data_IF_529955561311
#
_entry.id   IF_529955561311
#
_cell.length_a   1.000
_cell.length_b   1.000
_cell.length_c   1.000
_cell.angle_alpha   90.00
_cell.angle_beta   90.00
_cell.angle_gamma   90.00
#
_symmetry.space_group_name_H-M   'P 1'
#
loop_
_entity.id
_entity.type
_entity.pdbx_description
1 polymer ?
#
# COMPACT_ATOMS: atom_id res chain seq x y z
N UNK A 1 -36.89 8.25 7.07
CA UNK A 1 -35.94 8.38 8.00
C UNK A 1 -34.71 7.91 6.82
N UNK A 2 -34.02 8.59 6.79
CA UNK A 2 -32.83 8.66 5.32
C UNK A 2 -31.94 7.76 5.41
N UNK A 3 -32.13 6.22 5.98
CA UNK A 3 -31.28 5.34 5.62
C UNK A 3 -29.91 5.28 4.60
N UNK A 4 -29.35 5.96 5.15
CA UNK A 4 -27.89 6.22 4.42
C UNK A 4 -26.95 5.09 4.42
N UNK A 5 -27.18 4.49 2.91
CA UNK A 5 -26.39 3.43 2.61
C UNK A 5 -24.98 3.58 2.80
N UNK A 6 -24.62 2.58 3.89
CA UNK A 6 -23.33 2.33 4.17
C UNK A 6 -22.49 0.98 3.78
N UNK A 7 -21.23 1.03 3.46
CA UNK A 7 -20.59 -0.13 2.72
C UNK A 7 -19.41 -0.52 4.07
N UNK A 8 -18.97 -1.45 4.29
CA UNK A 8 -18.40 -2.27 5.14
C UNK A 8 -17.45 -2.84 4.57
N UNK A 9 -15.73 -2.86 5.46
CA UNK A 9 -14.89 -3.56 4.50
C UNK A 9 -14.03 -3.80 6.37
N UNK A 10 -13.50 -5.55 6.45
CA UNK A 10 -12.57 -5.54 7.12
C UNK A 10 -11.14 -5.81 6.33
N UNK A 11 -10.71 -4.77 7.44
CA UNK A 11 -8.86 -4.45 6.85
C UNK A 11 -8.26 -5.60 7.44
N UNK A 12 -7.57 -6.32 6.89
CA UNK A 12 -6.20 -7.36 7.22
C UNK A 12 -4.76 -6.91 6.30
N UNK A 13 -4.98 -5.72 5.48
CA UNK A 13 -3.86 -5.41 4.64
C UNK A 13 -2.82 -5.51 5.30
N UNK A 14 -1.77 -5.97 5.00
CA UNK A 14 -0.09 -6.10 5.15
C UNK A 14 0.86 -5.96 4.15
N UNK A 15 2.18 -5.63 4.34
CA UNK A 15 2.95 -5.65 3.34
C UNK A 15 4.02 -5.60 4.46
N UNK A 16 5.12 -6.98 3.89
CA UNK A 16 6.17 -7.39 4.59
C UNK A 16 5.95 -7.61 5.82
N UNK A 17 4.95 -8.26 6.41
CA UNK A 17 4.55 -8.04 7.74
C UNK A 17 4.23 -7.17 8.06
N UNK A 18 4.10 -6.02 7.70
CA UNK A 18 3.71 -4.72 8.23
C UNK A 18 1.72 -4.35 8.32
N UNK A 19 1.38 -4.03 9.80
CA UNK A 19 0.17 -3.93 8.88
C UNK A 19 -0.07 -2.53 8.67
N UNK A 20 -0.75 -2.60 7.39
CA UNK A 20 -0.84 -1.07 6.65
C UNK A 20 -1.49 -0.14 7.57
N UNK A 21 -2.81 -0.53 8.43
CA UNK A 21 -3.82 0.49 9.22
C UNK A 21 -2.47 1.40 10.29
N UNK A 22 -1.51 0.62 10.82
CA UNK A 22 -0.92 1.34 11.64
C UNK A 22 0.27 2.23 11.08
N UNK A 23 0.88 1.25 10.29
CA UNK A 23 1.80 2.26 9.59
C UNK A 23 0.97 3.65 8.53
N UNK A 24 -0.25 3.56 7.97
CA UNK A 24 -1.00 4.37 7.50
C UNK A 24 -1.62 5.50 8.31
N UNK A 25 -2.19 5.01 9.31
CA UNK A 25 -2.62 5.53 10.62
C UNK A 25 -1.30 6.53 11.28
N UNK A 26 -0.77 5.99 11.51
CA UNK A 26 0.65 7.01 12.36
C UNK A 26 1.30 7.93 11.01
N UNK A 27 1.33 7.53 9.67
CA UNK A 27 2.32 8.38 8.86
C UNK A 27 1.17 9.34 8.19
N UNK A 28 -0.48 9.26 8.41
CA UNK A 28 -1.20 9.97 8.00
C UNK A 28 -2.52 10.64 8.22
N UNK A 29 -2.62 9.92 9.34
CA UNK A 29 -3.84 10.10 10.51
C UNK A 29 -4.79 9.50 10.15
N UNK A 30 -4.69 8.35 9.21
CA UNK A 30 -6.16 8.00 8.58
C UNK A 30 -5.91 6.72 8.32
N UNK A 31 -6.89 5.96 8.27
CA UNK A 31 -6.87 4.32 8.16
C UNK A 31 -5.89 4.32 6.66
N UNK A 32 -5.97 2.95 6.25
CA UNK A 32 -5.34 2.45 4.62
C UNK A 32 -6.35 3.23 3.87
N UNK A 33 -7.42 2.20 3.88
CA UNK A 33 -8.85 2.75 3.05
C UNK A 33 -9.15 4.38 3.10
N UNK A 34 -8.97 5.16 4.05
CA UNK A 34 -8.99 6.52 4.25
C UNK A 34 -9.12 7.28 2.62
N UNK A 35 -7.87 7.03 1.43
CA UNK A 35 -7.98 7.42 0.89
C UNK A 35 -9.20 7.25 -0.23
N UNK A 36 -9.89 6.37 -0.37
CA UNK A 36 -11.13 6.02 -0.96
C UNK A 36 -12.64 6.27 0.18
N UNK A 37 -12.70 7.28 0.78
CA UNK A 37 -13.64 7.44 1.95
C UNK A 37 -13.82 6.34 2.92
N UNK A 38 -13.07 5.49 3.46
CA UNK A 38 -13.45 4.60 4.51
C UNK A 38 -12.97 5.25 6.00
N UNK A 39 -13.37 5.21 6.66
CA UNK A 39 -13.70 5.50 8.10
C UNK A 39 -13.59 5.02 8.73
N UNK A 40 -13.12 5.39 10.47
CA UNK A 40 -13.04 3.89 11.44
C UNK A 40 -14.99 3.63 11.80
N UNK A 41 -15.23 2.11 11.52
CA UNK A 41 -16.84 2.28 11.92
C UNK A 41 -16.87 1.25 13.11
N UNK A 42 -15.93 0.23 13.68
CA UNK A 42 -16.46 -0.23 14.75
C UNK A 42 -14.82 -1.08 15.21
N UNK A 43 -14.27 -1.02 16.25
CA UNK A 43 -13.16 -1.96 17.12
C UNK A 43 -13.69 -2.95 17.33
N UNK A 44 -13.08 -4.31 16.93
CA UNK A 44 -12.78 -5.37 17.98
C UNK A 44 -12.67 -5.08 18.80
N UNK A 45 -13.28 -5.73 20.12
CA UNK A 45 -12.27 -5.90 21.47
C UNK A 45 -12.73 -5.24 22.51
N UNK A 46 -13.87 -4.46 21.98
CA UNK A 46 -14.42 -2.87 22.67
C UNK A 46 -13.48 -1.77 22.26
N UNK A 47 -12.65 -1.80 21.41
CA UNK A 47 -11.69 -0.39 20.41
C UNK A 47 -13.23 0.33 20.27
N UNK A 48 -13.84 1.29 20.67
CA UNK A 48 -14.57 2.65 20.11
C UNK A 48 -13.81 3.90 19.64
N UNK A 49 -14.60 4.36 18.92
CA UNK A 49 -14.14 5.57 18.11
C UNK A 49 -13.32 6.63 19.10
N UNK A 50 -13.50 7.08 20.16
CA UNK A 50 -12.60 7.79 21.14
C UNK A 50 -11.40 7.32 21.53
N UNK A 51 -11.19 6.00 21.53
CA UNK A 51 -10.02 5.21 22.13
C UNK A 51 -9.25 5.38 20.75
N UNK A 52 -9.73 4.80 19.86
CA UNK A 52 -9.02 5.17 18.35
C UNK A 52 -8.43 6.56 18.05
N UNK A 53 -8.96 7.34 18.12
CA UNK A 53 -9.22 8.39 17.82
C UNK A 53 -7.81 9.16 18.61
N UNK A 54 -7.65 9.23 20.15
CA UNK A 54 -6.52 9.48 21.17
C UNK A 54 -5.49 8.53 20.59
N UNK A 55 -5.96 7.28 20.67
CA UNK A 55 -4.70 6.46 20.03
C UNK A 55 -3.61 6.75 18.84
N UNK A 56 -4.35 7.20 17.49
CA UNK A 56 -3.67 7.47 16.56
C UNK A 56 -3.13 9.09 16.70
N UNK A 57 -3.58 10.04 17.21
CA UNK A 57 -2.99 11.57 17.91
C UNK A 57 -2.08 11.28 18.83
N UNK A 58 -2.22 10.12 19.76
CA UNK A 58 -1.06 9.94 20.90
C UNK A 58 -0.10 9.33 19.81
N UNK A 59 -0.23 8.36 19.24
CA UNK A 59 0.96 7.84 18.33
C UNK A 59 1.78 8.79 17.37
N UNK A 60 1.33 9.70 16.85
CA UNK A 60 1.47 10.03 16.14
C UNK A 60 2.28 11.43 16.89
N UNK A 61 1.40 12.47 17.77
CA UNK A 61 2.41 13.14 18.30
C UNK A 61 3.20 13.06 19.44
N UNK A 62 3.77 11.77 19.70
CA UNK A 62 4.66 11.47 20.23
C UNK A 62 6.19 11.54 19.74
N UNK A 63 6.98 11.95 20.78
CA UNK A 63 8.13 12.49 19.95
C UNK A 63 9.27 12.34 19.79
N UNK A 64 9.66 12.00 18.70
CA UNK A 64 10.93 11.46 18.65
C UNK A 64 12.23 11.48 19.63
N UNK A 65 12.32 12.13 20.15
CA UNK A 65 13.53 12.56 21.10
C UNK A 65 13.07 11.40 22.29
N UNK A 66 11.98 11.16 22.62
CA UNK A 66 11.56 10.12 23.66
C UNK A 66 12.02 8.89 22.95
N UNK A 67 11.10 8.64 22.01
CA UNK A 67 11.80 7.15 21.56
C UNK A 67 13.11 7.08 21.31
N UNK A 68 14.01 7.92 20.65
CA UNK A 68 15.34 7.72 21.20
C UNK A 68 16.01 7.55 22.40
N UNK A 69 15.71 8.21 23.08
CA UNK A 69 16.04 8.09 24.52
C UNK A 69 15.87 6.72 25.16
N UNK A 70 14.30 6.36 24.98
CA UNK A 70 14.13 4.65 25.40
C UNK A 70 14.35 3.79 24.54
N UNK A 71 14.93 3.93 23.67
CA UNK A 71 15.69 2.55 22.50
C UNK A 71 16.86 3.17 22.52
N UNK A 72 17.57 4.08 23.13
CA UNK A 72 19.51 4.03 23.03
C UNK A 72 19.95 3.06 23.88
N UNK A 73 19.30 2.41 24.70
CA UNK A 73 20.03 1.61 25.64
C UNK A 73 20.17 0.52 24.79
N UNK A 74 19.50 -0.09 24.34
CA UNK A 74 19.32 -1.17 23.35
C UNK A 74 19.34 -0.96 21.93
N UNK A 75 18.92 -0.60 21.38
CA UNK A 75 18.88 -0.43 19.68
C UNK A 75 20.10 0.84 18.98
N UNK A 76 21.20 0.49 19.12
CA UNK A 76 22.29 1.57 18.42
C UNK A 76 21.83 1.83 17.04
N UNK A 77 21.14 0.86 15.98
CA UNK A 77 20.86 1.41 14.58
C UNK A 77 19.97 1.80 14.89
N UNK A 78 19.06 2.40 15.42
CA UNK A 78 17.98 3.06 15.48
C UNK A 78 18.19 4.53 15.56
N UNK A 79 19.57 4.73 16.32
CA UNK A 79 19.27 6.39 16.51
C UNK A 79 20.22 6.67 14.79
N UNK A 80 21.38 5.48 14.38
CA UNK A 80 21.81 5.79 13.10
C UNK A 80 20.49 6.00 12.17
N UNK A 81 19.60 5.30 11.90
CA UNK A 81 18.56 5.46 10.75
C UNK A 81 17.52 6.70 11.53
N UNK A 82 17.37 7.00 12.95
CA UNK A 82 16.57 8.66 12.92
C UNK A 82 17.51 9.54 12.54
N UNK A 83 18.19 9.41 13.54
CA UNK A 83 19.85 10.67 12.76
C UNK A 83 19.86 10.74 11.06
N UNK A 84 20.25 9.84 10.39
CA UNK A 84 20.23 9.28 8.91
C UNK A 84 18.85 10.52 7.92
N UNK A 85 17.72 9.86 8.74
CA UNK A 85 16.20 10.78 7.89
C UNK A 85 16.07 12.06 8.63
N UNK A 86 16.63 12.62 9.86
CA UNK A 86 16.73 13.58 10.14
C UNK A 86 17.55 14.85 9.11
N UNK A 87 18.54 14.06 9.10
CA UNK A 87 19.33 15.04 8.16
C UNK A 87 18.72 14.78 7.04
N UNK A 88 18.49 14.42 6.39
CA UNK A 88 17.65 14.14 4.83
C UNK A 88 16.37 15.28 4.87
N UNK A 89 15.46 14.85 6.15
CA UNK A 89 14.45 16.18 6.44
C UNK A 89 14.87 17.68 6.61
N UNK A 90 16.10 17.82 6.39
CA UNK A 90 16.61 19.60 7.32
C UNK A 90 16.45 19.91 8.59
N UNK A 91 16.51 18.38 9.47
CA UNK A 91 16.17 18.05 10.95
C UNK A 91 14.85 18.80 11.39
N UNK A 92 13.69 19.08 10.31
CA UNK A 92 12.21 18.90 11.00
C UNK A 92 11.83 18.43 11.55
N UNK A 93 11.77 16.97 11.50
CA UNK A 93 11.22 15.74 12.26
C UNK A 93 11.52 16.23 13.75
N UNK A 94 10.25 16.16 14.36
CA UNK A 94 9.56 15.96 15.57
C UNK A 94 8.76 15.04 16.43
N UNK A 95 8.17 14.18 15.31
CA UNK A 95 7.16 13.72 15.98
C UNK A 95 7.02 11.80 15.40
N UNK A 96 6.62 10.97 16.16
CA UNK A 96 7.08 9.55 14.77
C UNK A 96 5.63 9.90 13.32
N UNK A 97 4.73 10.46 13.93
CA UNK A 97 3.85 11.49 12.56
C UNK A 97 4.92 11.86 11.63
N UNK A 98 5.71 12.59 11.64
CA UNK A 98 6.44 13.30 10.82
C UNK A 98 7.52 12.63 10.64
N UNK A 99 8.00 11.28 10.99
CA UNK A 99 9.09 10.30 10.65
C UNK A 99 8.47 9.24 10.00
N UNK A 100 7.57 9.19 9.85
CA UNK A 100 6.84 7.90 9.23
C UNK A 100 5.94 8.74 7.91
N UNK A 101 5.59 9.13 7.69
CA UNK A 101 5.28 10.37 7.20
C UNK A 101 6.46 10.52 5.90
N UNK A 102 7.46 11.40 6.43
CA UNK A 102 8.62 11.37 5.63
C UNK A 102 8.79 10.07 4.85
N UNK A 103 9.47 9.27 5.60
CA UNK A 103 10.10 7.68 5.18
C UNK A 103 8.97 7.09 3.97
N UNK A 104 7.25 7.63 4.04
CA UNK A 104 6.10 7.03 3.27
C UNK A 104 6.36 7.68 2.04
N UNK A 105 6.85 9.05 2.27
CA UNK A 105 6.40 10.00 0.99
C UNK A 105 8.13 9.69 0.40
N UNK A 106 9.49 9.91 0.68
CA UNK A 106 10.31 9.12 0.21
C UNK A 106 9.96 7.88 -0.48
N UNK A 107 9.52 7.07 -0.51
CA UNK A 107 9.05 5.86 -0.76
C UNK A 107 8.16 5.82 -2.53
N UNK A 108 7.32 6.76 -2.03
CA UNK A 108 6.51 7.37 -3.36
C UNK A 108 7.14 7.83 -4.02
N UNK A 109 8.06 8.92 -3.67
CA UNK A 109 9.23 9.64 -5.17
C UNK A 109 9.82 8.59 -5.56
N UNK A 110 10.65 7.03 -4.74
CA UNK A 110 12.00 6.59 -5.73
C UNK A 110 10.48 5.58 -5.98
N UNK A 111 9.78 5.45 -6.21
CA UNK A 111 8.97 4.41 -6.45
C UNK A 111 8.56 4.79 -7.89
N UNK A 112 8.31 6.22 -8.15
CA UNK A 112 7.75 7.56 -8.99
C UNK A 112 8.58 7.46 -10.17
N UNK A 113 9.65 6.66 -9.87
CA UNK A 113 11.42 6.25 -11.28
C UNK A 113 10.48 6.20 -12.54
N UNK A 114 10.18 6.44 -13.77
CA UNK A 114 8.89 5.99 -14.90
C UNK A 114 9.94 4.69 -15.38
N UNK A 115 11.12 4.33 -15.01
CA UNK A 115 11.92 3.32 -15.23
C UNK A 115 12.08 2.35 -14.40
N UNK A 116 11.15 1.91 -13.16
CA UNK A 116 11.08 0.56 -12.57
C UNK A 116 10.07 -0.08 -11.83
N UNK A 117 9.07 0.93 -12.65
CA UNK A 117 7.99 -0.35 -12.46
C UNK A 117 7.44 -0.75 -13.59
N UNK A 118 7.07 -2.07 -13.81
CA UNK A 118 7.04 -2.52 -14.70
C UNK A 118 8.06 -2.99 -15.38
N UNK A 119 8.68 -4.44 -15.60
CA UNK A 119 10.08 -4.94 -16.00
C UNK A 119 10.78 -4.19 -16.13
N UNK A 120 12.17 -5.21 -16.01
CA UNK A 120 13.70 -4.21 -16.93
C UNK A 120 13.27 -4.58 -18.54
N UNK A 121 12.22 -3.92 -19.19
CA UNK A 121 12.33 -3.31 -20.35
C UNK A 121 13.33 -2.49 -21.00
N UNK A 122 14.78 -3.06 -20.94
CA UNK A 122 16.14 -2.70 -21.69
C UNK A 122 15.14 -1.51 -23.01
N UNK A 123 15.76 -0.46 -23.17
CA UNK A 123 14.98 0.49 -24.13
C UNK A 123 14.49 0.02 -25.51
N UNK A 124 13.34 -0.55 -25.48
CA UNK A 124 12.63 -1.44 -26.47
C UNK A 124 13.32 -1.09 -27.63
N UNK A 125 13.25 0.18 -28.02
CA UNK A 125 12.98 0.70 -29.44
C UNK A 125 14.45 0.28 -30.04
N UNK A 126 14.87 -0.77 -29.77
CA UNK A 126 16.24 -1.48 -30.87
C UNK A 126 16.49 -2.86 -30.37
N UNK A 127 15.89 -3.37 -29.42
CA UNK A 127 15.83 -4.92 -29.12
C UNK A 127 15.33 -5.82 -30.07
N UNK A 128 16.49 -6.40 -31.31
CA UNK A 128 16.13 -7.42 -32.17
C UNK A 128 15.69 -8.73 -31.37
N UNK A 129 16.35 -8.96 -30.06
CA UNK A 129 16.27 -10.43 -29.36
C UNK A 129 14.33 -10.11 -28.54
N UNK A 130 13.81 -11.55 -28.04
CA UNK A 130 12.83 -11.39 -26.80
C UNK A 130 13.46 -11.59 -25.89
N UNK A 131 12.35 -10.55 -24.91
CA UNK A 131 12.47 -10.79 -23.33
C UNK A 131 13.20 -11.48 -22.48
N UNK A 132 12.29 -12.92 -23.05
CA UNK A 132 12.88 -14.08 -22.31
C UNK A 132 14.20 -14.35 -22.50
N UNK A 133 15.03 -14.46 -23.99
CA UNK A 133 16.27 -14.34 -24.03
C UNK A 133 16.96 -13.48 -23.78
N UNK A 134 16.62 -12.34 -23.61
CA UNK A 134 17.63 -10.91 -23.09
C UNK A 134 17.67 -11.09 -21.36
N UNK A 135 16.29 -11.97 -20.67
CA UNK A 135 16.65 -12.23 -19.18
C UNK A 135 17.38 -13.61 -18.78
N UNK A 136 17.74 -14.14 -19.92
CA UNK A 136 18.24 -15.43 -19.90
C UNK A 136 19.89 -14.92 -19.87
N UNK A 137 20.37 -14.29 -20.89
CA UNK A 137 21.28 -13.56 -21.17
C UNK A 137 22.19 -12.45 -19.63
N UNK A 138 20.81 -12.10 -19.20
CA UNK A 138 21.43 -11.43 -17.76
C UNK A 138 21.82 -11.84 -16.35
N UNK A 139 20.98 -12.99 -16.09
CA UNK A 139 20.98 -13.74 -15.67
C UNK A 139 22.77 -14.47 -15.76
N UNK A 140 22.94 -14.94 -16.62
CA UNK A 140 24.00 -15.79 -17.05
C UNK A 140 25.74 -14.63 -17.01
N UNK A 141 25.15 -13.35 -17.53
CA UNK A 141 26.18 -12.77 -17.11
C UNK A 141 26.58 -12.23 -15.62
N UNK A 142 25.36 -11.84 -14.86
CA UNK A 142 25.12 -11.95 -13.63
C UNK A 142 26.04 -12.99 -12.50
N UNK A 143 25.51 -14.41 -13.10
CA UNK A 143 26.15 -15.17 -12.49
C UNK A 143 27.86 -15.63 -12.73
N UNK A 144 28.43 -15.24 -14.00
CA UNK A 144 29.89 -14.83 -14.92
C UNK A 144 30.31 -13.83 -13.79
N UNK A 145 29.68 -12.77 -13.56
CA UNK A 145 30.52 -11.69 -12.20
C UNK A 145 30.79 -11.93 -11.34
N UNK A 146 29.64 -13.04 -10.12
CA UNK A 146 29.76 -13.42 -9.31
C UNK A 146 30.45 -14.09 -9.02
N UNK A 147 30.88 -15.49 -10.03
CA UNK A 147 31.92 -16.41 -9.40
C UNK A 147 33.45 -15.72 -9.74
N UNK A 148 33.57 -14.13 -10.16
CA UNK A 148 35.00 -13.50 -10.49
C UNK A 148 34.80 -13.05 -8.62
N UNK A 149 34.17 -12.85 -7.82
CA UNK A 149 34.70 -12.63 -6.10
C UNK A 149 34.80 -10.53 -6.06
N UNK A 150 33.78 -10.32 -6.93
CA UNK A 150 34.14 -8.75 -6.85
C UNK A 150 35.36 -8.27 -7.01
N UNK A 151 35.99 -8.44 -8.08
CA UNK A 151 36.98 -7.89 -9.17
C UNK A 151 36.27 -7.63 -10.35
N UNK A 152 37.22 -6.28 -10.94
CA UNK A 152 36.92 -5.92 -12.30
C UNK A 152 37.04 -6.95 -13.49
N UNK A 153 36.75 -7.41 -14.05
CA UNK A 153 36.46 -7.87 -15.24
C UNK A 153 36.20 -7.49 -16.53
N UNK A 154 37.21 -7.87 -17.30
CA UNK A 154 37.24 -7.46 -18.87
C UNK A 154 35.78 -7.74 -19.45
N UNK A 155 34.94 -6.63 -20.32
CA UNK A 155 33.98 -6.90 -20.91
C UNK A 155 34.61 -8.31 -21.87
N UNK A 156 35.79 -8.47 -22.23
CA UNK A 156 36.29 -9.83 -23.07
C UNK A 156 35.79 -11.00 -22.18
N UNK A 157 36.53 -11.23 -20.77
CA UNK A 157 36.38 -12.23 -20.58
C UNK A 157 34.65 -12.61 -19.78
N UNK A 158 33.85 -11.53 -19.64
CA UNK A 158 32.64 -11.54 -19.14
C UNK A 158 31.66 -12.36 -20.24
N UNK A 159 32.11 -11.99 -21.48
CA UNK A 159 31.24 -12.47 -22.72
C UNK A 159 31.91 -14.06 -23.46
N UNK A 160 33.26 -14.17 -22.80
CA UNK A 160 33.98 -15.66 -23.05
C UNK A 160 33.31 -16.30 -22.09
N UNK A 161 33.08 -15.84 -20.88
CA UNK A 161 32.45 -16.96 -19.64
C UNK A 161 30.81 -17.31 -19.83
N UNK A 162 30.26 -16.27 -20.34
CA UNK A 162 28.58 -16.36 -20.95
C UNK A 162 28.45 -17.11 -22.17
N UNK A 163 29.15 -16.86 -23.17
CA UNK A 163 29.43 -17.50 -24.21
C UNK A 163 28.94 -19.02 -24.58
N UNK A 164 29.60 -19.75 -23.55
CA UNK A 164 29.25 -21.21 -23.06
C UNK A 164 27.81 -21.54 -22.83
N UNK A 165 26.90 -20.61 -22.60
CA UNK A 165 25.90 -20.48 -22.23
C UNK A 165 24.40 -20.52 -23.19
N UNK A 166 24.94 -18.86 -23.67
CA UNK A 166 23.80 -17.91 -24.62
C UNK A 166 24.51 -18.06 -26.21
N UNK A 167 25.36 -18.48 -26.39
CA UNK A 167 25.95 -19.03 -27.78
C UNK A 167 26.02 -17.22 -28.82
N UNK A 168 24.73 -16.56 -28.55
CA UNK A 168 25.05 -15.29 -29.35
C UNK A 168 25.88 -14.16 -28.77
N UNK A 169 26.69 -13.95 -29.12
CA UNK A 169 27.53 -12.93 -28.98
C UNK A 169 27.16 -11.07 -28.96
N UNK A 170 26.55 -10.99 -30.46
CA UNK A 170 25.54 -10.03 -30.08
C UNK A 170 24.45 -9.49 -29.26
N UNK A 171 23.85 -10.52 -28.90
CA UNK A 171 22.95 -10.45 -27.36
C UNK A 171 23.67 -10.08 -26.18
N UNK A 172 24.94 -10.71 -26.06
CA UNK A 172 25.66 -10.29 -24.61
C UNK A 172 26.60 -8.96 -25.04
N UNK A 173 26.93 -8.44 -26.02
CA UNK A 173 26.60 -7.25 -25.95
C UNK A 173 26.24 -6.00 -25.90
N UNK A 174 25.10 -6.41 -26.61
CA UNK A 174 23.53 -5.52 -25.69
C UNK A 174 23.52 -5.72 -24.45
N UNK A 175 23.17 -6.51 -23.79
CA UNK A 175 23.15 -6.85 -22.33
C UNK A 175 24.54 -6.17 -21.52
N UNK A 176 25.67 -6.58 -22.04
CA UNK A 176 26.49 -5.76 -21.35
C UNK A 176 26.73 -4.47 -21.26
N UNK A 177 26.47 -3.48 -22.66
CA UNK A 177 26.30 -2.21 -22.69
C UNK A 177 24.90 -1.50 -21.77
N UNK A 178 23.99 -2.15 -21.76
CA UNK A 178 22.67 -1.87 -21.25
C UNK A 178 23.14 -2.45 -19.54
N UNK A 179 23.39 -3.01 -19.17
CA UNK A 179 23.57 -3.28 -17.75
C UNK A 179 24.77 -2.65 -16.92
N UNK A 180 25.40 -1.68 -17.69
CA UNK A 180 26.34 -0.70 -17.22
C UNK A 180 25.89 -0.09 -16.41
N UNK A 181 26.11 0.41 -14.73
CA UNK A 181 25.41 0.99 -13.88
C UNK A 181 24.00 0.53 -13.11
N UNK A 182 23.41 -0.53 -13.53
CA UNK A 182 22.28 -0.72 -13.16
C UNK A 182 22.19 -1.49 -11.94
N UNK A 183 20.92 -1.44 -11.14
CA UNK A 183 20.70 -2.60 -9.96
C UNK A 183 19.57 -3.65 -10.71
N UNK A 184 20.18 -4.94 -10.12
CA UNK A 184 19.65 -6.03 -10.31
C UNK A 184 19.40 -7.10 -9.37
N UNK A 185 18.61 -7.25 -8.98
CA UNK A 185 17.94 -7.54 -6.82
C UNK A 185 18.71 -7.23 -5.99
N UNK A 186 19.72 -7.52 -5.94
CA UNK A 186 20.88 -7.31 -4.53
C UNK A 186 22.24 -6.68 -4.77
N UNK A 187 21.97 -6.74 -6.26
CA UNK A 187 23.87 -6.82 -6.57
C UNK A 187 23.57 -5.11 -7.55
N UNK A 188 24.32 -4.43 -7.65
CA UNK A 188 25.23 -3.74 -8.97
C UNK A 188 26.05 -3.77 -9.39
N UNK A 189 25.61 -4.03 -10.98
CA UNK A 189 26.74 -3.97 -11.80
C UNK A 189 27.14 -2.58 -12.47
N UNK A 190 28.59 -2.81 -11.35
CA UNK A 190 29.69 -1.62 -11.50
C UNK A 190 29.76 -1.66 -13.57
N UNK A 191 30.68 -0.53 -14.20
CA UNK A 191 30.93 -0.19 -15.31
C UNK A 191 31.94 0.90 -15.20
N UNK A 192 33.40 0.60 -15.49
CA UNK A 192 34.52 1.17 -15.26
C UNK A 192 35.23 1.39 -16.62
N UNK A 193 35.85 2.37 -17.08
CA UNK A 193 37.14 2.66 -17.78
C UNK A 193 38.89 2.34 -16.99
N UNK A 194 39.17 0.89 -16.90
CA UNK A 194 40.50 1.25 -16.39
C UNK A 194 41.69 2.30 -16.71
N UNK A 195 41.93 3.31 -15.35
CA UNK A 195 42.52 4.16 -15.99
C UNK A 195 43.96 3.86 -16.63
N UNK A 196 44.45 2.83 -16.32
CA UNK A 196 46.00 2.32 -17.05
C UNK A 196 45.97 1.76 -18.30
N UNK A 197 44.64 1.04 -18.37
CA UNK A 197 44.64 -0.26 -19.89
C UNK A 197 43.67 0.56 -20.32
N UNK A 198 42.81 1.47 -20.17
CA UNK A 198 42.02 1.89 -21.17
C UNK A 198 41.03 0.86 -21.47
N UNK A 199 40.91 -0.26 -20.64
CA UNK A 199 40.23 -1.11 -21.07
C UNK A 199 38.61 -1.11 -20.19
N UNK A 200 37.48 -1.46 -20.87
CA UNK A 200 36.12 -1.43 -20.33
C UNK A 200 36.29 -2.74 -19.33
N UNK A 201 35.90 -2.54 -18.23
CA UNK A 201 35.79 -3.72 -16.53
C UNK A 201 34.46 -3.43 -15.89
N UNK A 202 33.91 -4.54 -15.95
CA UNK A 202 32.60 -4.85 -14.96
C UNK A 202 32.51 -5.65 -13.69
N UNK A 203 32.29 -4.87 -12.51
CA UNK A 203 32.56 -5.66 -11.40
C UNK A 203 30.97 -5.32 -10.99
N UNK A 204 30.76 -7.10 -10.36
CA UNK A 204 29.19 -6.97 -9.13
C UNK A 204 29.14 -6.80 -7.85
N UNK A 205 29.03 -5.37 -7.02
CA UNK A 205 28.56 -4.96 -6.16
C UNK A 205 27.53 -5.17 -5.50
N UNK A 206 28.09 -6.31 -4.38
CA UNK A 206 26.48 -6.26 -3.26
C UNK A 206 26.37 -5.30 -3.02
N UNK A 207 24.61 -5.13 -2.75
CA UNK A 207 23.97 -3.49 -2.43
C UNK A 207 24.81 -3.49 -0.27
N UNK A 208 25.08 -4.69 -0.19
CA UNK A 208 24.79 -3.91 1.42
C UNK A 208 26.85 -3.33 1.49
N UNK A 209 27.45 -3.36 0.76
CA UNK A 209 29.30 -2.96 0.77
C UNK A 209 29.57 -1.81 0.73
N UNK A 210 28.42 -0.83 0.02
CA UNK A 210 28.78 0.60 -0.81
C UNK A 210 29.40 2.03 0.68
N UNK A 211 29.21 1.17 2.34
CA UNK A 211 29.20 2.22 3.19
C UNK A 211 30.85 2.19 3.72
N UNK A 212 31.92 0.97 3.55
CA UNK A 212 33.28 1.41 4.30
C UNK A 212 34.09 1.81 3.58
N UNK A 213 34.35 3.00 3.16
CA UNK A 213 35.30 3.69 2.73
C UNK A 213 35.12 5.01 1.83
N UNK A 214 35.28 6.24 2.70
CA UNK A 214 36.08 7.67 2.48
C UNK A 214 35.82 8.31 3.17
N UNK A 215 36.87 9.01 4.50
CA UNK A 215 38.01 9.61 4.54
C UNK A 215 38.28 10.23 3.43
N UNK A 216 38.00 11.06 2.63
CA UNK A 216 39.19 12.27 2.16
C UNK A 216 38.55 13.45 1.72
N UNK A 217 38.54 14.92 2.20
CA UNK A 217 38.05 15.55 2.13
C UNK A 217 38.91 16.15 0.66
N UNK A 218 37.97 16.94 -0.17
CA UNK A 218 38.58 18.03 -1.26
C UNK A 218 37.87 18.63 -2.11
N UNK A 219 37.56 20.21 -1.63
CA UNK A 219 36.53 21.03 -1.53
C UNK A 219 37.06 21.68 -3.11
N UNK A 220 36.25 21.60 -4.59
CA UNK A 220 35.82 22.50 -5.29
C UNK A 220 34.81 21.70 -6.61
N UNK A 221 33.62 21.54 -6.53
CA UNK A 221 32.92 21.65 -7.60
C UNK A 221 31.38 22.02 -7.78
N UNK A 222 31.11 22.96 -8.19
CA UNK A 222 30.30 23.31 -8.62
C UNK A 222 28.67 22.73 -8.65
N UNK A 223 27.71 23.57 -8.43
CA UNK A 223 26.46 22.95 -8.56
C UNK A 223 25.79 21.84 -9.83
N UNK A 224 25.30 20.92 -9.21
CA UNK A 224 24.82 19.46 -9.69
C UNK A 224 23.17 19.44 -8.61
N UNK A 225 22.66 19.25 -9.60
CA UNK A 225 21.25 18.51 -9.07
C UNK A 225 21.16 17.91 -7.99
N UNK A 226 19.63 17.71 -7.32
CA UNK A 226 19.63 17.82 -5.96
C UNK A 226 19.05 16.09 -6.39
N UNK A 227 19.72 15.50 -6.91
CA UNK A 227 19.25 13.87 -7.45
C UNK A 227 20.49 12.77 -7.26
N UNK A 228 21.99 13.42 -6.94
CA UNK A 228 22.91 12.24 -6.39
C UNK A 228 22.96 12.32 -4.62
N UNK A 229 22.54 13.28 -3.56
CA UNK A 229 23.03 13.28 -2.89
C UNK A 229 22.12 12.26 -1.41
N UNK A 230 21.23 11.87 -1.94
CA UNK A 230 20.57 10.90 -0.98
C UNK A 230 21.06 10.13 -0.35
N UNK A 231 22.23 9.46 -1.37
CA UNK A 231 22.76 7.77 -0.90
C UNK A 231 21.90 6.54 -0.62
N UNK A 232 20.48 6.79 -0.89
CA UNK A 232 19.70 6.04 -0.47
C UNK A 232 18.59 5.18 -1.46
N UNK A 233 18.98 3.70 -1.11
CA UNK A 233 18.07 2.93 -2.20
C UNK A 233 16.50 2.84 -1.67
N UNK A 234 15.60 2.23 -2.65
CA UNK A 234 14.36 1.70 -2.19
C UNK A 234 14.63 0.71 -1.50
N UNK A 235 15.48 -0.36 -1.24
CA UNK A 235 15.58 -1.85 -0.60
C UNK A 235 16.21 -0.95 0.81
N UNK A 236 17.05 -0.44 1.09
CA UNK A 236 17.23 0.33 2.08
C UNK A 236 16.52 1.02 2.53
N UNK A 237 15.64 2.13 2.02
CA UNK A 237 14.30 2.36 2.68
C UNK A 237 13.41 1.35 3.19
N UNK A 238 12.83 0.58 2.78
CA UNK A 238 12.34 -0.77 2.65
C UNK A 238 12.89 -1.19 3.74
N UNK A 239 14.41 -1.86 3.95
CA UNK A 239 14.37 -2.47 5.06
C UNK A 239 14.60 -1.30 6.61
N UNK A 240 14.42 0.37 6.14
CA UNK A 240 14.57 1.10 7.58
C UNK A 240 13.11 1.21 7.87
N UNK A 241 11.95 1.16 6.99
CA UNK A 241 10.55 1.51 7.47
C UNK A 241 10.29 0.05 8.03
N UNK A 242 10.39 -1.34 7.84
CA UNK A 242 10.65 -2.50 8.28
C UNK A 242 11.32 -2.57 9.98
N UNK A 243 12.62 -1.77 10.06
CA UNK A 243 12.83 -1.86 11.09
C UNK A 243 12.53 -0.97 12.40
N UNK A 244 11.77 0.50 12.05
CA UNK A 244 11.40 1.19 12.20
C UNK A 244 10.17 1.29 12.67
N UNK A 245 9.04 0.07 11.97
CA UNK A 245 7.88 -0.46 12.46
C UNK A 245 8.24 -1.69 13.40
N UNK A 246 9.16 -2.75 13.41
CA UNK A 246 9.20 -3.03 14.29
C UNK A 246 9.11 -2.97 15.67
N UNK A 247 10.55 -1.93 15.91
CA UNK A 247 11.48 -1.50 16.77
C UNK A 247 10.39 -0.28 17.35
N UNK A 248 9.84 0.32 16.90
CA UNK A 248 9.22 1.63 17.59
C UNK A 248 6.92 0.95 17.75
N UNK A 249 7.06 0.69 16.31
CA UNK A 249 5.71 0.67 16.85
C UNK A 249 4.76 -0.69 17.78
N UNK A 250 5.79 -1.74 17.40
CA UNK A 250 5.17 -2.77 18.27
C UNK A 250 5.67 -3.23 19.36
N UNK A 251 7.08 -2.44 19.51
CA UNK A 251 8.01 -2.79 20.97
C UNK A 251 8.21 -2.08 21.48
N UNK A 252 8.20 -0.68 21.39
CA UNK A 252 8.52 0.76 21.96
C UNK A 252 7.04 0.47 23.29
N UNK A 253 7.25 0.51 24.59
CA UNK A 253 6.26 0.05 25.30
C UNK A 253 5.37 1.45 25.67
N UNK A 254 5.80 2.82 25.32
CA UNK A 254 4.71 3.89 25.40
C UNK A 254 3.82 3.82 24.34
N UNK A 255 4.60 3.57 23.33
CA UNK A 255 3.85 3.58 21.96
C UNK A 255 2.94 1.93 21.41
N UNK A 256 3.42 0.67 21.62
CA UNK A 256 2.73 -0.50 21.21
C UNK A 256 1.43 -0.58 21.69
N UNK A 257 1.04 -0.45 22.83
CA UNK A 257 -0.55 -0.35 23.52
C UNK A 257 -1.21 0.28 22.54
N UNK A 258 -0.65 1.18 22.25
CA UNK A 258 -1.82 2.25 21.23
C UNK A 258 -1.92 1.95 19.92
N UNK A 259 -0.43 1.72 19.45
CA UNK A 259 -0.58 0.71 18.03
C UNK A 259 -1.51 -0.51 18.46
N UNK A 260 -1.68 -1.05 19.34
CA UNK A 260 -2.61 -2.03 19.81
C UNK A 260 -3.95 -2.01 19.49
N UNK A 261 -4.75 -0.78 19.88
CA UNK A 261 -5.88 -0.26 19.39
C UNK A 261 -6.44 0.09 18.25
N UNK A 262 -5.16 0.63 17.42
CA UNK A 262 -5.22 1.38 15.96
C UNK A 262 -5.34 -0.26 15.29
N UNK A 263 -4.56 -1.37 15.49
CA UNK A 263 -4.72 -2.87 14.65
C UNK A 263 -6.02 -3.41 15.09
N UNK A 264 -6.59 -2.60 16.15
CA UNK A 264 -7.90 -3.69 16.45
C UNK A 264 -9.34 -2.97 15.64
N UNK A 265 -9.17 -1.72 15.14
CA UNK A 265 -9.92 -1.02 14.06
C UNK A 265 -9.92 -1.90 12.79
N UNK A 266 -10.50 -2.93 12.45
CA UNK A 266 -10.34 -3.67 11.60
C UNK A 266 -11.58 -3.27 10.47
N UNK A 267 -12.65 -3.17 11.17
CA UNK A 267 -13.92 -2.67 10.51
C UNK A 267 -14.18 -1.18 10.22
N UNK A 268 -13.98 -1.41 8.56
CA UNK A 268 -13.79 0.40 8.23
C UNK A 268 -15.44 0.24 7.49
N UNK A 269 -15.98 1.80 7.50
CA UNK A 269 -17.07 2.19 6.81
C UNK A 269 -17.65 3.33 5.90
N UNK A 270 -17.41 3.09 4.80
CA UNK A 270 -17.73 4.58 3.68
C UNK A 270 -19.17 4.55 4.19
N UNK A 271 -19.61 6.26 3.97
CA UNK A 271 -20.85 6.79 4.65
C UNK A 271 -21.07 7.49 2.99
N UNK A 272 -22.52 6.79 2.71
CA UNK A 272 -22.98 7.61 1.22
C UNK A 272 -24.34 8.22 1.93
N UNK A 273 -24.44 8.26 2.91
CA UNK A 273 -25.46 9.48 3.56
C UNK A 273 -25.10 11.22 2.76
N UNK A 274 -26.08 11.72 2.49
CA UNK A 274 -25.96 12.83 2.07
C UNK A 274 -25.17 14.04 3.04
N UNK A 275 -25.05 13.87 4.22
CA UNK A 275 -24.37 15.04 4.78
C UNK A 275 -22.71 14.40 5.08
N UNK A 276 -22.34 13.35 4.94
CA UNK A 276 -21.30 12.34 4.71
C UNK A 276 -20.61 13.15 3.54
N UNK A 277 -21.52 12.63 2.20
CA UNK A 277 -20.68 13.25 1.09
C UNK A 277 -20.57 14.91 0.86
N UNK A 278 -21.16 15.35 1.60
CA UNK A 278 -21.18 16.96 0.89
C UNK A 278 -20.13 17.95 1.60
N UNK A 279 -20.15 16.45 3.18
CA UNK A 279 -18.77 17.28 4.04
C UNK A 279 -17.31 17.11 3.14
N UNK A 280 -17.74 15.70 2.28
CA UNK A 280 -16.02 15.60 1.54
C UNK A 280 -15.85 16.65 0.07
N UNK A 281 -17.15 17.35 -0.01
CA UNK A 281 -16.89 18.46 -1.34
C UNK A 281 -16.41 19.94 -0.88
N UNK A 282 -16.12 19.65 0.09
CA UNK A 282 -16.18 21.50 1.17
C UNK A 282 -14.90 22.22 0.30
N UNK A 283 -13.93 21.43 -0.51
CA UNK A 283 -12.61 22.37 -0.61
C UNK A 283 -12.68 23.09 -2.13
N UNK A 284 -12.39 23.85 -1.61
CA UNK A 284 -13.18 25.49 -2.07
C UNK A 284 -11.46 25.66 -3.68
N UNK A 285 -10.17 24.86 -3.31
CA UNK A 285 -9.59 24.46 -4.57
C UNK A 285 -9.57 23.55 -5.36
N UNK A 286 -10.40 23.04 -5.63
CA UNK A 286 -10.65 21.48 -6.80
C UNK A 286 -12.59 21.60 -6.89
N UNK A 287 -12.68 21.11 -7.65
CA UNK A 287 -14.22 20.49 -8.06
C UNK A 287 -13.83 19.28 -7.95
N UNK A 288 -15.42 19.37 -7.10
CA UNK A 288 -15.41 17.84 -6.29
C UNK A 288 -17.33 17.75 -7.08
N UNK A 289 -17.49 16.24 -7.50
CA UNK A 289 -18.38 15.80 -8.20
C UNK A 289 -19.05 14.85 -7.74
N UNK A 290 -20.28 13.82 -7.08
CA UNK A 290 -20.41 13.23 -6.91
C UNK A 290 -21.36 12.18 -8.30
N UNK A 291 -20.25 11.45 -8.71
CA UNK A 291 -20.59 10.43 -9.85
C UNK A 291 -21.16 8.91 -9.64
N UNK A 292 -22.54 9.05 -10.20
CA UNK A 292 -22.89 7.48 -9.87
C UNK A 292 -22.84 6.68 -11.77
N UNK A 293 -22.43 5.66 -12.19
CA UNK A 293 -22.29 4.63 -13.52
C UNK A 293 -23.78 4.43 -13.68
N UNK A 294 -24.16 4.57 -14.88
CA UNK A 294 -25.10 3.90 -15.89
C UNK A 294 -24.46 2.81 -16.84
N UNK A 295 -24.65 1.90 -17.18
CA UNK A 295 -23.97 0.87 -17.83
C UNK A 295 -24.80 0.21 -18.24
N UNK A 296 -25.30 0.43 -20.28
CA UNK A 296 -25.75 -0.69 -20.86
C UNK A 296 -25.41 -2.25 -20.77
N UNK A 297 -26.54 -3.20 -20.28
CA UNK A 297 -25.80 -4.38 -20.52
C UNK A 297 -26.95 -4.98 -21.50
N UNK A 298 -26.30 -6.09 -22.55
CA UNK A 298 -26.97 -6.41 -23.58
C UNK A 298 -28.59 -6.95 -22.98
N UNK A 299 -29.43 -6.54 -23.51
CA UNK A 299 -30.82 -6.86 -23.05
C UNK A 299 -31.58 -8.20 -23.26
N UNK A 300 -31.03 -9.08 -22.79
CA UNK A 300 -31.68 -10.41 -22.37
C UNK A 300 -31.70 -11.31 -21.32
N UNK A 301 -31.74 -10.71 -20.23
CA UNK A 301 -31.98 -11.26 -18.69
C UNK A 301 -33.07 -10.50 -17.82
N UNK A 302 -33.96 -10.58 -17.75
CA UNK A 302 -35.22 -10.31 -16.32
C UNK A 302 -34.58 -9.20 -15.54
N UNK A 303 -34.75 -8.28 -15.77
CA UNK A 303 -34.38 -7.00 -14.84
C UNK A 303 -35.32 -7.57 -13.72
N UNK A 304 -34.29 -7.96 -12.19
CA UNK A 304 -34.84 -7.58 -10.81
C UNK A 304 -34.26 -6.03 -10.47
N UNK A 305 -35.63 -4.98 -10.64
CA UNK A 305 -35.06 -3.70 -10.72
C UNK A 305 -33.98 -3.58 -9.43
N UNK A 306 -33.87 -4.13 -8.39
CA UNK A 306 -32.50 -3.97 -7.27
C UNK A 306 -31.49 -3.92 -8.05
N UNK A 307 -31.37 -4.49 -8.91
CA UNK A 307 -29.93 -4.25 -9.66
C UNK A 307 -29.30 -3.15 -10.42
N UNK A 308 -30.55 -2.32 -11.13
CA UNK A 308 -30.10 -1.08 -10.99
C UNK A 308 -29.66 -0.18 -10.34
N UNK A 309 -30.21 -0.05 -8.78
CA UNK A 309 -30.08 0.79 -7.53
C UNK A 309 -28.91 0.38 -7.33
N UNK A 310 -27.98 -0.60 -7.85
CA UNK A 310 -26.98 -1.03 -6.85
C UNK A 310 -25.33 -0.11 -7.71
N UNK A 311 -25.39 0.54 -8.65
CA UNK A 311 -24.05 1.10 -8.74
C UNK A 311 -23.43 2.24 -7.31
N UNK A 312 -22.20 2.10 -7.34
CA UNK A 312 -21.44 2.79 -6.74
C UNK A 312 -21.56 4.45 -6.85
N UNK A 313 -22.29 5.20 -5.57
CA UNK A 313 -22.39 6.94 -5.88
C UNK A 313 -20.48 7.54 -5.31
N UNK A 314 -19.60 7.43 -6.44
CA UNK A 314 -17.69 8.07 -5.73
C UNK A 314 -17.94 9.62 -5.78
N UNK A 315 -17.23 9.71 -4.46
CA UNK A 315 -16.88 11.36 -5.23
C UNK A 315 -15.46 11.57 -5.51
N UNK A 316 -15.52 12.29 -6.46
CA UNK A 316 -14.83 12.38 -8.04
C UNK A 316 -13.57 13.63 -7.20
N UNK A 317 -12.65 14.09 -7.12
CA UNK A 317 -12.38 15.55 -6.96
C UNK A 317 -10.97 15.43 -8.02
N UNK A 318 -11.07 17.13 -8.94
CA UNK A 318 -10.56 17.27 -9.99
C UNK A 318 -10.01 18.76 -9.64
N UNK A 319 -8.76 19.54 -10.53
CA UNK A 319 -8.26 20.61 -10.52
C UNK A 319 -9.93 21.93 -11.19
N UNK A 320 -9.59 22.58 -10.71
CA UNK A 320 -10.44 23.81 -11.11
C UNK A 320 -10.64 24.09 -12.90
N UNK A 321 -9.51 23.60 -13.45
CA UNK A 321 -9.32 23.69 -15.22
C UNK A 321 -9.51 22.42 -15.72
N UNK A 322 -9.98 21.33 -14.94
CA UNK A 322 -10.42 20.30 -15.89
C UNK A 322 -11.62 20.05 -16.64
N UNK A 323 -11.40 19.21 -17.74
CA UNK A 323 -11.90 19.32 -18.84
C UNK A 323 -13.42 17.70 -18.47
N UNK A 324 -14.17 18.16 -19.43
CA UNK A 324 -15.05 16.45 -19.29
C UNK A 324 -14.52 15.67 -19.69
N UNK A 325 -12.91 15.64 -20.41
CA UNK A 325 -12.40 14.06 -21.14
C UNK A 325 -11.49 13.88 -19.12
N UNK A 326 -11.30 14.83 -18.79
CA UNK A 326 -10.44 14.64 -17.77
C UNK A 326 -11.60 13.60 -16.49
N UNK A 327 -12.60 14.45 -16.60
CA UNK A 327 -13.61 13.94 -15.86
C UNK A 327 -13.92 12.07 -15.82
N UNK A 328 -13.83 12.09 -17.33
CA UNK A 328 -14.39 10.50 -18.03
C UNK A 328 -12.94 9.49 -17.38
N UNK A 329 -12.08 10.31 -17.87
CA UNK A 329 -10.82 9.43 -17.22
C UNK A 329 -10.20 9.01 -15.87
N UNK A 330 -10.82 10.21 -15.18
CA UNK A 330 -10.56 9.84 -13.70
C UNK A 330 -11.91 9.19 -13.09
N UNK A 331 -13.17 9.09 -13.16
CA UNK A 331 -14.02 8.38 -12.97
C UNK A 331 -13.53 6.78 -13.67
N UNK A 332 -13.30 6.94 -14.64
CA UNK A 332 -12.82 5.35 -15.29
C UNK A 332 -11.77 5.16 -14.38
N UNK A 333 -10.47 5.30 -13.95
CA UNK A 333 -9.63 5.05 -13.17
C UNK A 333 -9.88 4.68 -11.81
N UNK A 334 -10.61 5.52 -10.99
CA UNK A 334 -11.13 5.68 -9.56
C UNK A 334 -12.13 4.01 -9.65
N UNK A 335 -13.41 4.02 -11.07
CA UNK A 335 -13.89 2.68 -10.64
C UNK A 335 -13.08 1.76 -11.20
N UNK A 336 -12.55 1.40 -11.54
CA UNK A 336 -11.60 0.24 -12.18
C UNK A 336 -10.65 0.41 -10.71
N UNK A 337 -10.29 1.02 -10.44
CA UNK A 337 -9.00 0.88 -8.96
C UNK A 337 -9.55 0.16 -7.73
N UNK A 338 -11.47 0.60 -7.86
CA UNK A 338 -12.17 0.21 -6.32
C UNK A 338 -12.61 -1.00 -6.58
N UNK A 339 -13.35 -1.00 -7.76
CA UNK A 339 -14.81 -2.38 -7.98
C UNK A 339 -13.96 -3.19 -8.91
N UNK A 340 -13.62 -4.39 -8.60
CA UNK A 340 -13.53 -5.89 -9.38
C UNK A 340 -13.79 -6.04 -10.86
N UNK A 341 -15.53 -5.48 -10.49
CA UNK A 341 -16.14 -5.96 -11.53
C UNK A 341 -16.28 -4.50 -12.23
N UNK A 342 -15.93 -3.54 -11.93
CA UNK A 342 -15.30 -2.06 -13.12
C UNK A 342 -13.93 -2.36 -13.48
N UNK A 343 -13.00 -3.05 -13.93
CA UNK A 343 -11.74 -2.72 -14.07
C UNK A 343 -11.88 -2.88 -15.89
N UNK A 344 -12.82 -3.09 -16.38
CA UNK A 344 -12.93 -2.97 -18.05
C UNK A 344 -14.08 -2.00 -18.05
N UNK A 345 -14.46 -1.32 -17.34
CA UNK A 345 -15.43 0.35 -17.57
C UNK A 345 -14.57 0.77 -17.99
N UNK A 346 -15.61 1.82 -19.42
CA UNK A 346 -15.47 2.76 -20.23
C UNK A 346 -16.35 3.55 -19.86
N UNK A 347 -16.10 5.21 -19.37
CA UNK A 347 -16.66 6.31 -19.75
C UNK A 347 -16.64 6.53 -21.47
N UNK A 348 -18.16 7.15 -21.87
CA UNK A 348 -18.54 7.11 -22.53
C UNK A 348 -18.99 8.93 -23.04
N UNK A 349 -20.06 9.36 -22.03
CA UNK A 349 -20.54 10.34 -22.22
C UNK A 349 -21.42 10.98 -20.84
N UNK A 350 -20.95 12.08 -20.38
CA UNK A 350 -21.75 12.67 -19.46
C UNK A 350 -23.43 12.93 -20.00
N UNK A 351 -23.92 11.83 -18.76
CA UNK A 351 -25.77 12.34 -19.37
C UNK A 351 -26.02 13.43 -18.66
N UNK A 352 -27.14 13.65 -19.27
CA UNK A 352 -27.75 15.17 -19.03
C UNK A 352 -27.20 16.37 -19.42
N UNK A 353 -26.11 16.12 -19.97
CA UNK A 353 -25.08 17.23 -20.63
C UNK A 353 -24.79 17.04 -22.04
N UNK A 354 -25.02 17.89 -23.25
CA UNK A 354 -24.56 17.88 -24.20
C UNK A 354 -23.37 18.33 -24.18
N UNK A 355 -21.98 18.11 -23.63
CA UNK A 355 -20.89 18.35 -23.20
C UNK A 355 -19.52 17.35 -24.31
N UNK A 356 -18.42 18.46 -25.22
CA UNK A 356 -17.64 17.42 -25.47
C UNK A 356 -16.36 17.66 -24.73
N UNK A 357 -15.67 16.49 -24.89
CA UNK A 357 -14.21 16.07 -23.96
C UNK A 357 -13.42 17.31 -23.91
N UNK A 358 -13.38 18.22 -24.73
CA UNK A 358 -12.93 19.69 -24.20
C UNK A 358 -13.60 20.99 -23.43
N UNK A 359 -14.49 20.73 -23.25
CA UNK A 359 -15.06 21.63 -22.14
C UNK A 359 -15.15 21.49 -20.95
N UNK A 360 -14.88 22.81 -20.38
CA UNK A 360 -14.50 23.05 -18.92
C UNK A 360 -15.83 22.56 -18.13
N UNK A 361 -15.73 21.30 -17.54
CA UNK A 361 -16.48 21.39 -16.25
C UNK A 361 -17.09 22.48 -15.82
N UNK A 362 -15.87 23.20 -14.74
CA UNK A 362 -16.59 24.59 -14.21
C UNK A 362 -17.53 25.27 -14.91
N UNK A 363 -17.78 25.41 -16.51
CA UNK A 363 -18.71 26.25 -17.30
C UNK A 363 -20.20 25.58 -17.07
N UNK A 364 -20.23 23.90 -17.38
CA UNK A 364 -21.15 22.92 -17.28
C UNK A 364 -21.62 22.88 -15.82
N UNK A 365 -21.40 22.32 -15.16
CA UNK A 365 -21.83 22.01 -13.88
C UNK A 365 -21.06 22.69 -12.65
N UNK A 366 -22.03 22.97 -11.52
CA UNK A 366 -21.42 23.62 -10.25
C UNK A 366 -20.74 22.30 -9.45
N UNK A 367 -19.70 22.49 -9.04
CA UNK A 367 -18.75 21.76 -8.14
C UNK A 367 -19.64 21.61 -6.85
N UNK A 368 -19.70 20.18 -6.26
CA UNK A 368 -20.75 19.55 -5.28
C UNK A 368 -21.82 18.79 -5.96
N UNK A 369 -22.24 19.05 -7.29
CA UNK A 369 -23.45 18.60 -8.18
C UNK A 369 -23.37 16.94 -8.35
N UNK A 370 -24.38 16.34 -8.16
CA UNK A 370 -24.35 15.07 -8.64
C UNK A 370 -24.35 14.77 -10.36
N UNK A 371 -23.76 13.80 -10.60
CA UNK A 371 -23.25 13.74 -12.12
C UNK A 371 -23.54 12.13 -12.54
N UNK A 372 -24.37 11.86 -13.72
CA UNK A 372 -24.62 10.01 -14.12
C UNK A 372 -23.60 10.41 -14.96
N UNK A 373 -23.17 9.22 -15.43
CA UNK A 373 -21.93 8.90 -16.46
C UNK A 373 -22.04 7.52 -16.92
N UNK A 374 -22.47 7.98 -18.10
CA UNK A 374 -23.07 6.48 -19.19
C UNK A 374 -21.84 5.84 -19.68
N UNK A 375 -21.44 4.98 -19.50
CA UNK A 375 -20.17 4.00 -20.28
C UNK A 375 -20.85 2.41 -20.37
N UNK A 376 -19.74 1.40 -20.50
CA UNK A 376 -19.63 -0.01 -21.34
C UNK A 376 -18.92 -0.49 -20.35
N UNK A 377 -18.83 -1.60 -20.11
CA UNK A 377 -17.98 -3.07 -19.71
C UNK A 377 -18.33 -4.04 -20.46
N UNK A 378 -17.32 -4.58 -20.80
CA UNK A 378 -16.68 -5.37 -21.57
C UNK A 378 -16.85 -6.64 -21.13
N UNK A 379 -16.94 -7.02 -19.68
CA UNK A 379 -16.83 -8.39 -18.81
C UNK A 379 -17.98 -8.15 -18.24
N UNK A 380 -18.86 -9.37 -18.06
CA UNK A 380 -20.27 -9.65 -16.98
C UNK A 380 -19.76 -9.03 -15.87
N UNK A 381 -20.18 -8.04 -14.88
CA UNK A 381 -19.99 -7.71 -13.70
C UNK A 381 -21.07 -7.82 -13.40
N UNK A 382 -21.37 -8.85 -12.12
CA UNK A 382 -21.94 -8.63 -11.12
C UNK A 382 -21.21 -7.82 -9.79
N UNK A 383 -22.28 -7.13 -9.29
CA UNK A 383 -21.56 -6.86 -8.04
C UNK A 383 -22.46 -7.27 -6.59
N UNK A 384 -22.01 -7.82 -5.92
CA UNK A 384 -23.06 -8.26 -4.89
C UNK A 384 -22.43 -7.94 -3.72
N UNK A 385 -23.44 -7.24 -2.83
CA UNK A 385 -23.17 -6.13 -1.78
C UNK A 385 -23.80 -6.96 -0.35
N UNK A 386 -24.04 -7.94 0.05
CA UNK A 386 -23.73 -9.28 0.79
C UNK A 386 -23.41 -10.52 0.99
N UNK A 387 -22.55 -10.64 1.58
CA UNK A 387 -22.09 -12.42 1.96
C UNK A 387 -23.54 -12.75 3.39
N UNK A 388 -24.13 -13.45 2.21
CA UNK A 388 -25.11 -14.39 3.20
C UNK A 388 -24.70 -15.20 4.44
N UNK A 389 -23.69 -14.65 5.43
CA UNK A 389 -23.53 -15.19 6.50
C UNK A 389 -24.47 -15.23 7.91
N UNK A 390 -25.24 -16.59 7.75
CA UNK A 390 -26.30 -16.37 8.37
C UNK A 390 -25.89 -17.02 9.99
N UNK A 391 -24.44 -16.64 10.72
CA UNK A 391 -23.90 -16.90 11.80
C UNK A 391 -24.21 -15.96 13.07
N UNK A 392 -25.05 -16.66 14.22
CA UNK A 392 -25.35 -15.84 15.10
C UNK A 392 -23.97 -15.11 16.03
N UNK A 393 -23.48 -14.03 16.09
CA UNK A 393 -22.22 -13.67 16.53
C UNK A 393 -22.75 -12.53 18.24
N UNK A 394 -22.59 -12.88 19.13
CA UNK A 394 -22.97 -12.41 20.55
C UNK A 394 -21.32 -12.32 21.18
N UNK A 395 -20.34 -11.52 20.79
CA UNK A 395 -19.17 -11.60 22.14
C UNK A 395 -19.01 -10.55 23.19
N UNK A 396 -18.31 -10.75 24.09
CA UNK A 396 -18.28 -9.82 25.18
C UNK A 396 -17.74 -8.59 25.20
N UNK A 397 -17.10 -8.67 23.72
CA UNK A 397 -16.67 -6.66 23.52
C UNK A 397 -17.65 -6.30 22.95
N UNK A 398 -19.36 -6.97 22.28
CA UNK A 398 -19.80 -5.74 21.65
C UNK A 398 -20.06 -6.25 20.08
N UNK A 399 -19.42 -7.44 19.48
CA UNK A 399 -19.54 -7.24 18.28
C UNK A 399 -20.70 -8.62 18.04
N UNK A 400 -21.56 -7.78 17.09
CA UNK A 400 -22.85 -8.71 16.62
C UNK A 400 -22.79 -9.09 14.70
N UNK A 401 -21.58 -8.89 14.68
CA UNK A 401 -21.16 -9.26 13.06
C UNK A 401 -19.64 -9.96 12.71
N UNK A 402 -19.62 -10.03 12.35
CA UNK A 402 -18.30 -10.81 11.32
C UNK A 402 -17.50 -9.72 11.80
N UNK A 403 -16.25 -9.55 12.11
CA UNK A 403 -15.23 -8.53 11.84
C UNK A 403 -13.97 -8.88 11.33
N UNK A 404 -13.71 -10.37 10.94
CA UNK A 404 -12.64 -10.94 10.42
C UNK A 404 -11.39 -11.11 11.61
N UNK A 405 -11.96 -11.12 12.67
CA UNK A 405 -11.09 -11.94 13.98
C UNK A 405 -11.27 -13.52 13.84
N UNK A 406 -10.56 -14.16 14.55
CA UNK A 406 -10.32 -15.56 14.30
C UNK A 406 -11.34 -15.67 15.74
N UNK A 407 -12.51 -16.70 15.22
CA UNK A 407 -13.94 -16.88 16.42
C UNK A 407 -14.45 -18.18 16.63
N UNK A 408 -14.60 -18.63 17.72
CA UNK A 408 -14.83 -20.10 18.55
C UNK A 408 -16.31 -19.80 18.78
N UNK A 409 -16.87 -21.06 18.19
CA UNK A 409 -18.50 -21.19 18.05
C UNK A 409 -18.85 -22.44 19.62
N UNK A 410 -19.51 -21.66 20.46
CA UNK A 410 -20.53 -22.11 21.71
C UNK A 410 -20.57 -23.83 21.31
N UNK A 411 -20.74 -25.00 21.86
CA UNK A 411 -20.96 -26.19 21.47
C UNK A 411 -22.63 -26.70 21.64
N UNK A 412 -22.89 -25.25 22.72
CA UNK A 412 -24.11 -25.38 23.60
C UNK A 412 -25.34 -24.61 23.15
N UNK A 413 -25.09 -23.34 22.57
CA UNK A 413 -26.07 -21.97 22.56
C UNK A 413 -25.64 -21.63 20.63
N UNK A 414 -24.14 -22.33 20.56
CA UNK A 414 -23.95 -22.13 18.67
C UNK A 414 -23.87 -20.75 18.72
N UNK A 415 -23.94 -19.66 19.74
CA UNK A 415 -23.22 -18.20 19.41
C UNK A 415 -21.78 -18.41 19.10
N UNK A 416 -21.20 -17.59 18.34
CA UNK A 416 -19.56 -16.92 18.10
C UNK A 416 -18.92 -15.97 18.62
N UNK A 417 -18.21 -16.31 19.28
CA UNK A 417 -17.17 -15.56 20.48
C UNK A 417 -16.06 -15.36 19.64
N UNK A 418 -15.39 -14.54 19.79
CA UNK A 418 -13.56 -14.06 19.27
C UNK A 418 -13.19 -15.13 20.50
N UNK A 419 -11.77 -15.50 19.83
CA UNK A 419 -10.89 -16.25 21.05
C UNK A 419 -10.03 -15.69 21.77
N UNK A 420 -10.07 -14.35 21.44
CA UNK A 420 -9.26 -13.56 22.34
C UNK A 420 -10.16 -12.69 23.50
N UNK A 421 -11.67 -12.65 22.82
CA UNK A 421 -12.35 -12.00 24.12
C UNK A 421 -12.84 -13.55 24.91
N UNK A 422 -13.05 -14.37 24.58
CA UNK A 422 -12.78 -16.11 25.30
C UNK A 422 -11.81 -16.58 25.75
N UNK A 423 -10.54 -16.09 25.61
CA UNK A 423 -9.33 -16.06 26.02
C UNK A 423 -8.63 -17.43 25.68
N UNK A 424 -8.82 -17.65 25.18
CA UNK A 424 -7.60 -18.31 24.00
C UNK A 424 -7.16 -17.20 22.80
N UNK A 425 -5.53 -18.14 23.08
CA UNK A 425 -4.58 -17.37 22.21
C UNK A 425 -4.28 -17.71 20.92
N UNK A 426 -4.27 -16.74 19.99
CA UNK A 426 -3.96 -17.14 18.21
C UNK A 426 -2.91 -18.39 18.25
N UNK A 427 -2.26 -18.29 19.14
CA UNK A 427 -0.89 -19.53 18.94
C UNK A 427 -1.33 -20.82 19.31
N UNK A 428 -2.73 -20.72 19.98
CA UNK A 428 -3.26 -22.07 20.85
C UNK A 428 -4.18 -22.47 19.95
N UNK A 429 -4.38 -23.60 19.62
CA UNK A 429 -5.73 -24.56 18.83
C UNK A 429 -6.32 -24.28 19.70
N UNK A 430 -7.79 -23.83 18.84
CA UNK A 430 -9.25 -24.00 19.51
C UNK A 430 -9.68 -25.33 20.50
N UNK A 431 -9.98 -25.27 21.61
CA UNK A 431 -10.45 -26.74 22.41
C UNK A 431 -11.60 -27.40 21.31
N UNK A 432 -11.07 -28.87 21.24
CA UNK A 432 -12.62 -29.42 20.48
C UNK A 432 -13.81 -29.38 21.09
N UNK A 433 -14.02 -29.36 22.16
CA UNK A 433 -15.57 -28.41 23.28
C UNK A 433 -15.56 -27.08 23.47
N UNK A 434 -15.55 -25.91 22.99
CA UNK A 434 -15.82 -24.82 23.84
C UNK A 434 -17.38 -24.33 24.73
N UNK A 435 -16.98 -24.15 25.52
CA UNK A 435 -18.49 -23.44 26.13
C UNK A 435 -18.48 -21.93 26.69
N UNK A 436 -19.21 -20.93 25.80
CA UNK A 436 -18.95 -19.78 26.64
C UNK A 436 -19.40 -19.71 27.89
N UNK A 437 -19.28 -18.69 28.41
CA UNK A 437 -19.18 -18.10 29.62
C UNK A 437 -20.36 -18.35 30.62
N UNK A 438 -22.08 -18.06 29.07
CA UNK A 438 -22.79 -18.27 29.72
C UNK A 438 -23.03 -19.51 29.79
N UNK A 439 -22.76 -20.62 28.88
CA UNK A 439 -23.15 -21.45 29.28
C UNK A 439 -22.46 -22.72 30.71
N UNK A 440 -21.25 -22.30 30.36
CA UNK A 440 -20.09 -22.62 31.15
C UNK A 440 -21.10 -22.39 32.65
N UNK A 441 -21.69 -21.00 32.81
CA UNK A 441 -21.84 -20.84 34.20
C UNK A 441 -23.44 -21.45 34.57
N UNK A 442 -23.75 -21.51 33.47
CA UNK A 442 -25.67 -22.25 33.49
C UNK A 442 -24.87 -23.38 34.05
N UNK A 443 -24.08 -24.61 33.89
CA UNK A 443 -23.65 -26.03 33.90
C UNK A 443 -23.27 -25.93 35.27
N UNK A 444 -22.71 -24.93 36.03
CA UNK A 444 -22.04 -24.91 37.09
C UNK A 444 -23.26 -24.62 38.01
N UNK A 445 -24.40 -23.64 37.47
CA UNK A 445 -25.83 -23.55 38.52
C UNK A 445 -26.47 -24.46 38.75
N UNK A 446 -26.26 -25.45 37.52
CA UNK A 446 -27.07 -27.32 38.03
C UNK A 446 -26.16 -27.97 37.96
N UNK A 447 -25.83 -28.15 39.63
CA UNK A 447 -25.20 -29.50 39.92
C UNK A 447 -26.54 -30.18 39.89
N UNK A 448 -26.27 -31.29 38.75
CA UNK A 448 -27.22 -32.39 38.76
C UNK A 448 -27.91 -33.11 40.29
N UNK A 449 -29.60 -32.41 40.32
CA UNK A 449 -30.06 -33.86 41.08
C UNK A 449 -29.77 -35.27 40.37
N UNK A 450 -28.85 -35.56 41.18
CA UNK A 450 -27.80 -37.36 40.98
C UNK A 450 -27.61 -37.31 42.34
#
# INVERSE_FOLDING_TARGET
GDTGRQISINDTSKKKSMDLRVLHGVAYGQPWFGRWGYNFGRGSFGVNHEMYQKSMETVRSFRLSSVTNSLAVSNYDILTIVSKYQKLSGDSLQTLGHLFHYVMELKSCLVHDPVQIEHAVLPMNQCRWSSKRVEMATLVIIESLKNNGSKWVSRQQVRDSARAYIGDTGLLDFVLKSLGNQVIGNYVVRRAVNPVTRVLEYCLEEANNCFNNSDSISPNAKKVSSKSQLGLTHLQLVRDLLYLYSTILRQCRPVCGLTRAILDAKHLIKDYSEESLRAECKNRDKLTFLCALSVSRDEEQVEDERSRELLPLEVITLPHRATVGDLKREVERHFREIYFSLRSFKAESLMDFNAEDSDLLCQIVNSGSKLMINGRIEEKALIYESGSDERVLYCSCGAKEDDGERMVCCDVCEVWQHTRCAKISNSEEVPKIFLCSRCEHHIMLFPTLL
#
